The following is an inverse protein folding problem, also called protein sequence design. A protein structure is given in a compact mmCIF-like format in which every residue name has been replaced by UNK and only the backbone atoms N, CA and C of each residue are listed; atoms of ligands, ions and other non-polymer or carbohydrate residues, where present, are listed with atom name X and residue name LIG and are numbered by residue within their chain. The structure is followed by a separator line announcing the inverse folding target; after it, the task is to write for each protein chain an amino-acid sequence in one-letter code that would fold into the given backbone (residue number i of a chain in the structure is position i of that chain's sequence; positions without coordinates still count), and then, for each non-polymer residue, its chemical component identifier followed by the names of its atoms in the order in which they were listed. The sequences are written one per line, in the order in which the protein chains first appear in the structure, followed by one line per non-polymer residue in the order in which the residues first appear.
data_IF_830090008916
#
_entry.id   IF_830090008916
#
_cell.length_a   1.000
_cell.length_b   1.000
_cell.length_c   1.000
_cell.angle_alpha   90.00
_cell.angle_beta   90.00
_cell.angle_gamma   90.00
#
_symmetry.space_group_name_H-M   'P 1'
#
loop_
_entity.id
_entity.type
_entity.pdbx_description
1 polymer ?
2 polymer ?
3 non-polymer ?
4 non-polymer ?
5 water ?
#
# COMPACT_ATOMS: atom_id res chain seq x y z
N UNK A 4 -6.34 23.32 -8.55
CA UNK A 4 -5.86 21.95 -8.61
C UNK A 4 -4.49 21.81 -7.93
N UNK A 5 -4.50 21.79 -6.60
CA UNK A 5 -3.28 21.56 -5.84
C UNK A 5 -2.77 20.15 -6.13
N UNK A 6 -1.49 20.04 -6.48
CA UNK A 6 -0.89 18.75 -6.76
C UNK A 6 0.55 18.74 -6.28
N UNK A 7 0.94 17.68 -5.59
CA UNK A 7 2.32 17.40 -5.26
C UNK A 7 2.73 16.15 -6.03
N UNK A 8 3.64 16.31 -7.01
CA UNK A 8 4.04 15.23 -7.89
C UNK A 8 5.44 14.78 -7.52
N UNK A 9 5.57 13.51 -7.12
CA UNK A 9 6.88 12.95 -6.81
C UNK A 9 7.34 12.09 -7.99
N UNK A 10 8.26 11.18 -7.74
CA UNK A 10 8.57 10.13 -8.69
C UNK A 10 8.40 8.79 -8.00
N UNK A 11 7.79 7.84 -8.70
CA UNK A 11 7.28 6.64 -8.04
C UNK A 11 8.39 5.80 -7.42
N UNK A 12 9.55 5.70 -8.07
CA UNK A 12 10.51 4.69 -7.67
C UNK A 12 11.94 5.14 -7.93
N UNK A 13 12.79 5.03 -6.91
CA UNK A 13 14.22 5.32 -7.03
C UNK A 13 15.01 4.12 -6.52
N UNK A 14 16.04 3.73 -7.26
CA UNK A 14 17.00 2.71 -6.82
C UNK A 14 18.35 3.38 -6.64
N UNK A 15 18.99 3.14 -5.49
CA UNK A 15 20.28 3.74 -5.22
C UNK A 15 21.19 2.72 -4.56
N UNK A 16 22.50 2.87 -4.78
CA UNK A 16 23.48 1.94 -4.26
C UNK A 16 23.78 2.25 -2.79
N UNK A 17 24.04 1.22 -1.98
CA UNK A 17 24.54 1.44 -0.62
C UNK A 17 25.72 2.39 -0.61
N UNK A 18 25.71 3.33 0.34
CA UNK A 18 26.75 4.32 0.45
C UNK A 18 26.59 5.54 -0.44
N UNK A 19 25.68 5.52 -1.41
CA UNK A 19 25.53 6.60 -2.36
C UNK A 19 24.54 7.63 -1.81
N UNK A 20 24.21 8.62 -2.63
CA UNK A 20 23.19 9.61 -2.29
C UNK A 20 22.05 9.52 -3.29
N UNK A 21 20.89 10.01 -2.88
CA UNK A 21 19.76 10.13 -3.79
C UNK A 21 19.06 11.45 -3.48
N UNK A 22 18.57 12.12 -4.52
CA UNK A 22 17.88 13.40 -4.37
C UNK A 22 16.48 13.24 -4.95
N UNK A 23 15.48 13.20 -4.08
CA UNK A 23 14.10 13.02 -4.47
C UNK A 23 13.40 14.37 -4.54
N UNK A 24 12.50 14.51 -5.51
CA UNK A 24 11.87 15.79 -5.79
C UNK A 24 10.36 15.72 -5.53
N UNK A 25 9.79 16.87 -5.26
CA UNK A 25 8.36 17.03 -4.98
C UNK A 25 7.98 18.31 -5.71
N UNK A 26 7.37 18.19 -6.88
CA UNK A 26 6.99 19.34 -7.68
C UNK A 26 5.58 19.76 -7.29
N UNK A 27 5.47 20.94 -6.71
CA UNK A 27 4.18 21.49 -6.33
C UNK A 27 3.58 22.28 -7.46
N UNK A 28 2.26 22.23 -7.58
CA UNK A 28 1.54 23.07 -8.52
C UNK A 28 0.16 23.34 -7.95
N UNK A 29 -0.49 24.36 -8.49
CA UNK A 29 -1.86 24.68 -8.15
C UNK A 29 -2.03 25.67 -7.02
N UNK A 30 -0.94 26.20 -6.47
CA UNK A 30 -1.00 27.18 -5.39
C UNK A 30 0.30 27.98 -5.38
N UNK A 31 0.38 28.97 -4.48
CA UNK A 31 1.57 29.82 -4.37
C UNK A 31 2.64 29.08 -3.57
N UNK A 32 3.67 28.58 -4.27
CA UNK A 32 4.60 27.63 -3.68
C UNK A 32 5.23 28.16 -2.40
N UNK A 33 5.60 29.44 -2.37
CA UNK A 33 6.34 29.95 -1.23
C UNK A 33 5.51 30.10 0.04
N UNK A 34 4.17 30.01 -0.06
CA UNK A 34 3.33 30.32 1.10
C UNK A 34 3.07 29.12 2.02
N UNK A 35 3.51 27.92 1.65
CA UNK A 35 3.32 26.72 2.47
C UNK A 35 4.64 26.02 2.70
N UNK A 36 4.78 25.39 3.87
CA UNK A 36 5.96 24.57 4.10
C UNK A 36 5.73 23.17 3.55
N UNK A 37 6.82 22.54 3.11
CA UNK A 37 6.79 21.18 2.56
C UNK A 37 7.48 20.26 3.55
N UNK A 38 6.80 19.20 3.95
CA UNK A 38 7.33 18.25 4.92
C UNK A 38 7.58 16.92 4.24
N UNK A 39 8.49 16.13 4.81
CA UNK A 39 8.80 14.81 4.30
C UNK A 39 8.55 13.76 5.38
N UNK A 40 7.91 12.66 4.99
CA UNK A 40 7.47 11.61 5.90
C UNK A 40 7.91 10.28 5.33
N UNK A 41 8.47 9.43 6.19
CA UNK A 41 9.00 8.12 5.82
C UNK A 41 8.06 7.03 6.32
N UNK A 42 7.79 6.04 5.46
CA UNK A 42 6.94 4.89 5.78
C UNK A 42 7.73 3.63 5.44
N UNK A 43 8.26 2.99 6.47
CA UNK A 43 8.98 1.74 6.36
C UNK A 43 8.08 0.63 6.89
N UNK A 44 7.93 -0.49 6.15
CA UNK A 44 6.87 -1.47 6.43
C UNK A 44 6.52 -1.72 7.89
N UNK A 45 7.52 -1.92 8.75
CA UNK A 45 7.24 -2.25 10.13
C UNK A 45 7.57 -1.16 11.13
N UNK A 46 7.45 0.12 10.72
CA UNK A 46 7.85 1.20 11.61
C UNK A 46 6.90 2.39 11.59
N UNK A 47 5.66 2.21 11.13
CA UNK A 47 4.72 3.31 11.12
C UNK A 47 5.18 4.46 10.23
N UNK A 48 4.76 5.67 10.58
CA UNK A 48 5.17 6.88 9.88
C UNK A 48 6.15 7.68 10.72
N UNK A 49 7.17 8.24 10.05
CA UNK A 49 8.21 9.02 10.71
C UNK A 49 8.36 10.34 10.00
N UNK A 50 8.40 11.43 10.77
CA UNK A 50 8.58 12.76 10.21
C UNK A 50 10.07 13.02 10.03
N UNK A 51 10.47 13.41 8.82
CA UNK A 51 11.88 13.60 8.47
C UNK A 51 12.32 15.04 8.68
N UNK A 52 11.50 15.99 8.26
CA UNK A 52 11.87 17.39 8.30
C UNK A 52 10.90 18.19 7.45
N UNK A 53 11.11 19.50 7.46
CA UNK A 53 10.37 20.37 6.55
C UNK A 53 11.30 21.44 6.00
N UNK A 54 10.86 22.06 4.91
CA UNK A 54 11.50 23.23 4.34
C UNK A 54 10.45 24.31 4.15
N UNK A 55 10.78 25.53 4.58
CA UNK A 55 9.98 26.73 4.39
C UNK A 55 10.56 27.45 3.18
N UNK A 56 9.92 27.37 2.01
CA UNK A 56 10.51 28.00 0.82
C UNK A 56 10.53 29.51 0.89
N UNK A 57 9.69 30.12 1.73
CA UNK A 57 9.70 31.57 1.86
C UNK A 57 10.96 32.04 2.57
N UNK A 58 11.28 31.42 3.70
CA UNK A 58 12.44 31.83 4.49
C UNK A 58 13.71 31.06 4.12
N UNK A 59 13.58 29.90 3.50
CA UNK A 59 14.71 29.04 3.26
C UNK A 59 15.08 28.14 4.41
N UNK A 60 14.39 28.23 5.54
CA UNK A 60 14.72 27.43 6.71
C UNK A 60 14.23 26.00 6.54
N UNK A 61 15.11 25.05 6.82
CA UNK A 61 14.76 23.64 6.90
C UNK A 61 14.95 23.16 8.32
N UNK A 62 13.94 22.49 8.87
CA UNK A 62 14.02 21.85 10.17
C UNK A 62 14.15 20.35 9.98
N UNK A 63 14.92 19.72 10.85
CA UNK A 63 15.29 18.32 10.69
C UNK A 63 14.98 17.52 11.93
N UNK A 64 14.46 16.31 11.71
CA UNK A 64 14.50 15.27 12.74
C UNK A 64 15.96 14.94 13.04
N UNK A 65 16.39 15.19 14.28
CA UNK A 65 17.80 15.04 14.60
C UNK A 65 18.30 13.61 14.45
N UNK A 66 17.38 12.64 14.42
CA UNK A 66 17.78 11.26 14.18
C UNK A 66 18.31 11.05 12.76
N UNK A 67 17.96 11.93 11.83
CA UNK A 67 18.38 11.77 10.43
C UNK A 67 19.14 12.97 9.88
N UNK A 68 19.50 13.95 10.73
CA UNK A 68 20.03 15.20 10.19
C UNK A 68 21.38 15.03 9.53
N UNK A 69 22.17 14.04 9.97
CA UNK A 69 23.48 13.81 9.36
C UNK A 69 23.40 13.12 8.01
N UNK A 70 22.24 12.59 7.64
CA UNK A 70 22.06 11.91 6.37
C UNK A 70 21.02 12.58 5.49
N UNK A 71 20.51 13.75 5.88
CA UNK A 71 19.37 14.37 5.22
C UNK A 71 19.66 15.85 4.96
N UNK A 72 19.30 16.30 3.77
CA UNK A 72 19.37 17.72 3.41
C UNK A 72 18.12 18.09 2.64
N UNK A 73 17.43 19.13 3.08
CA UNK A 73 16.22 19.59 2.43
C UNK A 73 16.48 20.92 1.73
N UNK A 74 15.93 21.07 0.52
CA UNK A 74 16.12 22.30 -0.25
C UNK A 74 14.82 22.62 -0.97
N UNK A 75 14.74 23.83 -1.52
CA UNK A 75 13.57 24.23 -2.29
C UNK A 75 14.01 25.22 -3.36
N UNK A 76 13.40 25.10 -4.53
CA UNK A 76 13.63 25.98 -5.68
C UNK A 76 12.29 26.62 -6.03
N UNK A 77 12.06 27.86 -5.58
CA UNK A 77 10.79 28.54 -5.90
C UNK A 77 10.57 28.75 -7.38
N UNK A 78 11.62 28.97 -8.16
CA UNK A 78 11.46 29.24 -9.59
C UNK A 78 10.84 28.06 -10.32
N UNK A 79 11.05 26.83 -9.83
CA UNK A 79 10.44 25.65 -10.41
C UNK A 79 9.41 25.02 -9.48
N UNK A 80 9.06 25.70 -8.39
CA UNK A 80 8.10 25.21 -7.40
C UNK A 80 8.40 23.78 -6.98
N UNK A 81 9.67 23.49 -6.72
CA UNK A 81 10.05 22.12 -6.40
C UNK A 81 10.79 22.07 -5.07
N UNK A 82 10.42 21.11 -4.22
CA UNK A 82 11.15 20.81 -3.00
C UNK A 82 11.96 19.54 -3.19
N UNK A 83 13.10 19.45 -2.52
CA UNK A 83 13.99 18.32 -2.67
C UNK A 83 14.43 17.78 -1.31
N UNK A 84 14.54 16.46 -1.23
CA UNK A 84 15.13 15.77 -0.09
C UNK A 84 16.29 14.93 -0.59
N UNK A 85 17.50 15.25 -0.13
CA UNK A 85 18.70 14.51 -0.50
C UNK A 85 19.13 13.67 0.69
N UNK A 86 19.22 12.36 0.48
CA UNK A 86 19.69 11.42 1.48
C UNK A 86 21.08 10.94 1.10
N UNK A 87 22.00 10.97 2.05
CA UNK A 87 23.38 10.54 1.83
C UNK A 87 23.70 9.35 2.73
N UNK A 88 24.82 8.69 2.42
CA UNK A 88 25.30 7.55 3.20
C UNK A 88 24.22 6.47 3.31
N UNK A 89 23.65 6.12 2.17
CA UNK A 89 22.48 5.25 2.13
C UNK A 89 22.81 3.84 2.60
N UNK A 90 21.88 3.26 3.36
CA UNK A 90 21.92 1.86 3.77
C UNK A 90 20.56 1.23 3.48
N UNK A 91 20.49 -0.09 3.56
CA UNK A 91 19.22 -0.78 3.35
C UNK A 91 18.14 -0.25 4.30
N UNK A 92 18.56 0.24 5.47
CA UNK A 92 17.63 0.85 6.42
C UNK A 92 16.89 2.03 5.84
N UNK A 93 17.41 2.65 4.78
CA UNK A 93 16.74 3.80 4.19
C UNK A 93 15.68 3.42 3.17
N UNK A 94 15.61 2.15 2.77
CA UNK A 94 14.57 1.71 1.85
C UNK A 94 13.20 1.89 2.50
N UNK A 95 12.29 2.58 1.80
CA UNK A 95 11.00 2.96 2.36
C UNK A 95 10.21 3.71 1.31
N UNK A 96 8.95 3.98 1.62
CA UNK A 96 8.18 4.95 0.84
C UNK A 96 8.34 6.31 1.50
N UNK A 97 8.62 7.33 0.71
CA UNK A 97 8.78 8.68 1.20
C UNK A 97 7.70 9.55 0.58
N UNK A 98 7.01 10.32 1.41
CA UNK A 98 5.99 11.25 0.97
C UNK A 98 6.45 12.68 1.23
N UNK A 99 6.06 13.58 0.35
CA UNK A 99 6.03 14.98 0.68
C UNK A 99 4.60 15.39 0.96
N UNK A 100 4.45 16.46 1.74
CA UNK A 100 3.12 16.97 2.06
C UNK A 100 3.24 18.46 2.32
N UNK A 101 2.21 19.22 1.98
CA UNK A 101 2.24 20.63 2.30
C UNK A 101 1.47 20.92 3.58
N UNK A 102 1.84 22.01 4.25
CA UNK A 102 1.05 22.44 5.39
C UNK A 102 1.26 23.93 5.64
N UNK A 103 0.27 24.51 6.31
CA UNK A 103 0.34 25.88 6.80
C UNK A 103 -0.64 26.08 7.95
N UNK A 104 -1.94 25.90 7.68
CA UNK A 104 -2.99 26.22 8.63
C UNK A 104 -3.68 25.01 9.25
N UNK A 105 -3.93 23.95 8.48
CA UNK A 105 -4.74 22.83 8.98
C UNK A 105 -4.01 21.51 8.80
N UNK A 106 -2.71 21.47 9.05
CA UNK A 106 -2.01 20.20 8.92
C UNK A 106 -1.74 19.82 7.47
N UNK A 107 -1.49 18.53 7.27
CA UNK A 107 -1.03 18.03 5.97
C UNK A 107 -2.24 17.78 5.08
N UNK A 108 -2.68 18.80 4.34
CA UNK A 108 -3.92 18.61 3.60
C UNK A 108 -3.72 17.94 2.25
N UNK A 109 -2.63 18.22 1.54
CA UNK A 109 -2.34 17.54 0.29
C UNK A 109 -0.99 16.83 0.37
N UNK A 110 -0.94 15.63 -0.20
CA UNK A 110 0.21 14.73 -0.12
C UNK A 110 0.65 14.33 -1.52
N UNK A 111 1.95 14.14 -1.68
CA UNK A 111 2.45 13.48 -2.87
C UNK A 111 1.99 12.04 -2.92
N UNK A 112 2.18 11.41 -4.09
CA UNK A 112 1.77 10.03 -4.27
C UNK A 112 2.73 9.05 -3.63
N UNK A 113 3.85 9.50 -3.09
CA UNK A 113 4.82 8.59 -2.53
C UNK A 113 5.86 8.15 -3.53
N UNK A 114 7.08 7.96 -3.04
CA UNK A 114 8.22 7.53 -3.84
C UNK A 114 8.87 6.35 -3.12
N UNK A 115 8.96 5.21 -3.79
CA UNK A 115 9.55 4.03 -3.18
C UNK A 115 11.06 4.05 -3.43
N UNK A 116 11.83 4.18 -2.37
CA UNK A 116 13.29 4.14 -2.43
C UNK A 116 13.74 2.75 -2.03
N UNK A 117 14.56 2.13 -2.88
CA UNK A 117 15.22 0.87 -2.57
C UNK A 117 16.72 1.10 -2.60
N UNK A 118 17.41 0.70 -1.55
CA UNK A 118 18.86 0.78 -1.46
C UNK A 118 19.40 -0.62 -1.65
N UNK A 119 20.07 -0.85 -2.78
CA UNK A 119 20.54 -2.18 -3.14
C UNK A 119 21.57 -2.06 -4.24
N UNK A 120 22.49 -3.02 -4.29
CA UNK A 120 23.41 -3.10 -5.40
C UNK A 120 22.85 -3.86 -6.60
N UNK A 121 21.65 -4.42 -6.47
CA UNK A 121 21.10 -5.26 -7.52
C UNK A 121 20.71 -4.42 -8.73
N UNK A 122 20.74 -5.04 -9.90
CA UNK A 122 20.37 -4.35 -11.11
C UNK A 122 18.87 -4.23 -11.26
N UNK A 123 18.43 -3.21 -11.96
CA UNK A 123 17.02 -3.05 -12.26
C UNK A 123 16.60 -4.12 -13.27
N UNK A 124 15.50 -4.81 -12.98
CA UNK A 124 15.02 -5.89 -13.84
C UNK A 124 13.54 -5.65 -14.13
N UNK A 125 13.14 -5.49 -15.39
CA UNK A 125 11.72 -5.34 -15.70
C UNK A 125 11.00 -6.66 -15.50
N UNK A 126 9.70 -6.63 -15.26
CA UNK A 126 8.96 -7.88 -15.05
C UNK A 126 8.62 -8.57 -16.35
N UNK A 127 8.46 -9.88 -16.26
CA UNK A 127 7.79 -10.66 -17.29
C UNK A 127 6.31 -10.74 -16.94
N UNK A 128 5.46 -10.49 -17.92
CA UNK A 128 4.02 -10.41 -17.70
C UNK A 128 3.37 -11.56 -18.47
N UNK A 129 2.76 -12.50 -17.73
CA UNK A 129 2.14 -13.67 -18.32
C UNK A 129 0.62 -13.63 -18.11
N UNK A 130 -0.17 -14.04 -19.09
CA UNK A 130 -1.62 -14.09 -18.89
C UNK A 130 -2.04 -15.36 -18.17
N UNK A 131 -3.09 -15.24 -17.34
CA UNK A 131 -3.66 -16.34 -16.59
C UNK A 131 -5.12 -16.48 -17.00
N UNK A 132 -5.41 -17.51 -17.80
CA UNK A 132 -6.71 -17.82 -18.35
C UNK A 132 -7.17 -19.20 -17.88
N UNK A 133 -8.49 -19.44 -17.80
CA UNK A 133 -9.00 -20.75 -17.39
C UNK A 133 -8.80 -21.82 -18.47
N UNK A 141 -21.31 -18.23 -15.40
CA UNK A 141 -21.76 -17.39 -14.30
C UNK A 141 -20.79 -16.24 -14.07
N UNK A 142 -19.64 -16.56 -13.48
CA UNK A 142 -18.60 -15.59 -13.19
C UNK A 142 -17.26 -16.23 -13.49
N UNK A 143 -16.37 -15.50 -14.16
CA UNK A 143 -15.09 -16.04 -14.60
C UNK A 143 -13.97 -15.14 -14.10
N UNK A 144 -12.95 -15.74 -13.50
CA UNK A 144 -11.80 -15.01 -12.99
C UNK A 144 -10.62 -15.18 -13.94
N UNK A 145 -10.03 -14.05 -14.35
CA UNK A 145 -8.81 -14.00 -15.15
C UNK A 145 -7.72 -13.34 -14.33
N UNK A 146 -6.50 -13.32 -14.87
CA UNK A 146 -5.47 -12.58 -14.17
C UNK A 146 -4.23 -12.40 -15.02
N UNK A 147 -3.27 -11.69 -14.45
CA UNK A 147 -1.93 -11.71 -15.02
C UNK A 147 -0.88 -11.79 -13.93
N UNK A 148 0.18 -12.51 -14.23
CA UNK A 148 1.29 -12.80 -13.31
C UNK A 148 2.47 -11.93 -13.71
N UNK A 149 2.95 -11.12 -12.77
CA UNK A 149 4.00 -10.15 -12.98
C UNK A 149 5.21 -10.65 -12.20
N UNK A 150 6.12 -11.34 -12.89
CA UNK A 150 7.13 -12.16 -12.27
C UNK A 150 8.54 -11.65 -12.56
N UNK A 151 9.39 -11.65 -11.53
CA UNK A 151 10.82 -11.48 -11.74
C UNK A 151 11.30 -10.07 -11.95
N UNK A 152 10.78 -9.12 -11.16
CA UNK A 152 11.16 -7.72 -11.33
C UNK A 152 11.86 -7.19 -10.09
N UNK A 153 12.62 -6.11 -10.29
CA UNK A 153 13.29 -5.43 -9.21
C UNK A 153 13.65 -4.03 -9.68
N UNK A 154 13.44 -2.99 -8.87
CA UNK A 154 12.85 -3.04 -7.54
C UNK A 154 11.36 -2.77 -7.55
N UNK A 155 10.76 -2.68 -6.36
CA UNK A 155 9.40 -2.20 -6.22
C UNK A 155 9.30 -0.73 -6.66
N UNK A 156 8.09 -0.28 -7.04
CA UNK A 156 6.86 -1.06 -7.15
C UNK A 156 6.51 -1.35 -8.61
N UNK A 157 5.42 -2.08 -8.82
CA UNK A 157 4.74 -2.12 -10.10
C UNK A 157 3.30 -1.68 -9.86
N UNK A 158 2.68 -1.12 -10.90
CA UNK A 158 1.26 -0.80 -10.87
C UNK A 158 0.56 -1.62 -11.94
N UNK A 159 -0.68 -2.02 -11.66
CA UNK A 159 -1.46 -2.83 -12.58
C UNK A 159 -2.84 -2.21 -12.73
N UNK A 160 -3.27 -2.00 -13.97
CA UNK A 160 -4.66 -1.66 -14.27
C UNK A 160 -5.20 -2.68 -15.26
N UNK A 161 -6.50 -2.59 -15.50
CA UNK A 161 -7.17 -3.46 -16.48
C UNK A 161 -7.96 -2.56 -17.43
N UNK A 162 -7.75 -2.75 -18.73
CA UNK A 162 -8.39 -1.93 -19.76
C UNK A 162 -8.14 -0.44 -19.52
N UNK A 163 -6.87 -0.10 -19.29
CA UNK A 163 -6.43 1.29 -19.13
C UNK A 163 -7.16 2.00 -18.00
N UNK A 164 -7.59 1.26 -16.99
CA UNK A 164 -8.35 1.81 -15.88
C UNK A 164 -9.85 1.75 -16.05
N UNK A 165 -10.35 1.41 -17.24
CA UNK A 165 -11.79 1.34 -17.47
C UNK A 165 -12.42 0.17 -16.73
N UNK A 166 -11.64 -0.87 -16.45
CA UNK A 166 -12.12 -2.04 -15.72
C UNK A 166 -11.53 -1.95 -14.31
N UNK A 167 -12.33 -1.49 -13.37
CA UNK A 167 -11.89 -1.24 -12.00
C UNK A 167 -12.61 -2.08 -10.96
N UNK A 168 -13.89 -2.35 -11.15
CA UNK A 168 -14.63 -3.20 -10.24
C UNK A 168 -14.27 -4.67 -10.47
N UNK A 169 -14.12 -5.42 -9.38
CA UNK A 169 -13.81 -6.83 -9.48
C UNK A 169 -12.34 -7.16 -9.59
N UNK A 170 -11.45 -6.21 -9.28
CA UNK A 170 -10.02 -6.43 -9.39
C UNK A 170 -9.43 -6.72 -8.03
N UNK A 171 -8.41 -7.57 -7.99
CA UNK A 171 -7.69 -7.92 -6.77
C UNK A 171 -6.22 -7.99 -7.14
N UNK A 172 -5.45 -6.98 -6.75
CA UNK A 172 -4.02 -6.98 -7.00
C UNK A 172 -3.29 -7.32 -5.71
N UNK A 173 -2.42 -8.34 -5.77
CA UNK A 173 -1.83 -8.88 -4.57
C UNK A 173 -0.46 -8.28 -4.32
N UNK A 174 -0.09 -8.09 -3.05
CA UNK A 174 1.25 -7.57 -2.74
C UNK A 174 2.33 -8.51 -3.24
N UNK A 175 3.46 -7.92 -3.60
CA UNK A 175 4.58 -8.69 -4.14
C UNK A 175 5.26 -9.51 -3.06
N UNK A 176 5.82 -10.64 -3.48
CA UNK A 176 6.64 -11.49 -2.64
C UNK A 176 8.06 -11.51 -3.22
N UNK A 177 9.05 -11.41 -2.34
CA UNK A 177 10.45 -11.42 -2.74
C UNK A 177 11.01 -12.83 -2.60
N UNK A 178 11.61 -13.34 -3.67
CA UNK A 178 12.27 -14.64 -3.67
C UNK A 178 13.48 -14.56 -4.58
N UNK A 179 14.62 -15.06 -4.10
CA UNK A 179 15.86 -15.08 -4.86
C UNK A 179 16.19 -13.69 -5.41
N UNK A 180 15.91 -12.66 -4.61
CA UNK A 180 16.23 -11.26 -4.91
C UNK A 180 15.36 -10.68 -6.03
N UNK A 181 14.24 -11.31 -6.37
CA UNK A 181 13.31 -10.77 -7.36
C UNK A 181 11.90 -10.79 -6.80
N UNK A 182 11.09 -9.81 -7.22
CA UNK A 182 9.72 -9.69 -6.76
C UNK A 182 8.75 -10.36 -7.74
N UNK A 183 7.67 -10.91 -7.19
CA UNK A 183 6.61 -11.49 -7.99
C UNK A 183 5.27 -11.06 -7.42
N UNK A 184 4.37 -10.65 -8.30
CA UNK A 184 3.05 -10.16 -7.93
C UNK A 184 2.03 -10.79 -8.86
N UNK A 185 0.79 -10.86 -8.42
CA UNK A 185 -0.28 -11.34 -9.27
C UNK A 185 -1.46 -10.40 -9.17
N UNK A 186 -2.23 -10.30 -10.25
CA UNK A 186 -3.46 -9.53 -10.24
C UNK A 186 -4.56 -10.34 -10.89
N UNK A 187 -5.77 -10.23 -10.37
CA UNK A 187 -6.91 -10.95 -10.89
C UNK A 187 -8.05 -9.99 -11.15
N UNK A 188 -8.92 -10.37 -12.07
CA UNK A 188 -10.13 -9.61 -12.38
C UNK A 188 -11.26 -10.59 -12.65
N UNK A 189 -12.39 -10.40 -12.00
CA UNK A 189 -13.54 -11.27 -12.16
C UNK A 189 -14.58 -10.56 -13.03
N UNK A 190 -15.07 -11.26 -14.05
CA UNK A 190 -15.88 -10.64 -15.09
C UNK A 190 -17.08 -11.55 -15.37
N UNK A 191 -18.15 -10.97 -15.91
CA UNK A 191 -19.26 -11.81 -16.40
C UNK A 191 -18.87 -12.51 -17.69
N UNK A 192 -19.44 -13.70 -17.87
CA UNK A 192 -19.05 -14.55 -18.99
C UNK A 192 -19.50 -13.97 -20.33
N UNK A 193 -20.60 -13.23 -20.35
CA UNK A 193 -21.17 -12.74 -21.59
C UNK A 193 -20.33 -11.64 -22.26
N UNK A 194 -19.29 -11.15 -21.59
CA UNK A 194 -18.50 -10.05 -22.11
C UNK A 194 -17.12 -10.47 -22.61
N UNK A 195 -16.57 -11.56 -22.08
CA UNK A 195 -15.27 -12.07 -22.50
C UNK A 195 -15.46 -13.38 -23.25
N UNK A 196 -14.78 -13.59 -24.39
CA UNK A 196 -13.78 -12.71 -24.99
C UNK A 196 -14.34 -11.76 -26.05
N UNK A 197 -15.65 -11.51 -26.03
CA UNK A 197 -16.25 -10.55 -26.97
C UNK A 197 -15.63 -9.17 -26.81
N UNK A 198 -15.74 -8.60 -25.61
CA UNK A 198 -15.11 -7.32 -25.29
C UNK A 198 -13.71 -7.59 -24.74
N UNK A 199 -12.71 -7.05 -25.41
CA UNK A 199 -11.33 -7.39 -25.09
C UNK A 199 -10.94 -6.91 -23.70
N UNK A 200 -10.08 -7.69 -23.03
CA UNK A 200 -9.62 -7.40 -21.69
C UNK A 200 -8.09 -7.47 -21.69
N UNK A 201 -7.46 -6.41 -21.19
CA UNK A 201 -6.02 -6.28 -21.21
C UNK A 201 -5.51 -5.82 -19.85
N UNK A 202 -4.48 -6.48 -19.35
CA UNK A 202 -3.83 -6.05 -18.12
C UNK A 202 -2.64 -5.18 -18.49
N UNK A 203 -2.57 -3.99 -17.89
CA UNK A 203 -1.50 -3.03 -18.12
C UNK A 203 -0.62 -2.95 -16.90
N UNK A 204 0.67 -3.19 -17.10
CA UNK A 204 1.65 -3.26 -16.02
C UNK A 204 2.67 -2.15 -16.24
N UNK A 205 2.97 -1.41 -15.18
CA UNK A 205 4.00 -0.37 -15.23
C UNK A 205 5.04 -0.68 -14.17
N UNK A 206 6.30 -0.56 -14.56
CA UNK A 206 7.46 -0.72 -13.68
C UNK A 206 8.24 0.58 -13.78
N UNK A 207 7.93 1.56 -12.91
CA UNK A 207 8.56 2.88 -13.06
C UNK A 207 10.06 2.87 -12.94
N UNK A 208 10.63 2.03 -12.07
CA UNK A 208 12.06 2.02 -11.87
C UNK A 208 12.82 1.69 -13.16
N UNK A 209 12.22 0.88 -14.03
CA UNK A 209 12.81 0.62 -15.34
C UNK A 209 12.13 1.40 -16.45
N UNK A 210 11.14 2.23 -16.09
CA UNK A 210 10.38 3.02 -17.07
C UNK A 210 9.74 2.13 -18.12
N UNK A 211 9.22 0.98 -17.69
CA UNK A 211 8.67 0.01 -18.63
C UNK A 211 7.16 -0.09 -18.46
N UNK A 212 6.44 -0.23 -19.57
CA UNK A 212 5.01 -0.53 -19.57
C UNK A 212 4.77 -1.72 -20.49
N UNK A 213 3.90 -2.63 -20.06
CA UNK A 213 3.54 -3.83 -20.81
C UNK A 213 2.02 -3.96 -20.82
N UNK A 214 1.45 -4.21 -21.99
CA UNK A 214 0.02 -4.51 -22.11
C UNK A 214 -0.15 -5.95 -22.56
N UNK A 215 -0.74 -6.78 -21.71
CA UNK A 215 -0.96 -8.18 -22.02
C UNK A 215 -2.45 -8.43 -22.22
N UNK A 216 -2.83 -8.79 -23.45
CA UNK A 216 -4.17 -9.28 -23.72
C UNK A 216 -4.31 -10.70 -23.16
N UNK A 217 -5.45 -10.97 -22.52
CA UNK A 217 -5.76 -12.31 -22.02
C UNK A 217 -6.56 -13.02 -23.11
N UNK A 218 -5.86 -13.82 -23.92
CA UNK A 218 -6.48 -14.58 -25.00
C UNK A 218 -7.27 -15.73 -24.39
N UNK A 219 -8.38 -16.15 -25.03
CA UNK A 219 -9.22 -17.17 -24.39
C UNK A 219 -8.55 -18.54 -24.27
N UNK A 220 -7.60 -18.86 -25.14
CA UNK A 220 -6.95 -20.16 -25.10
C UNK A 220 -6.09 -20.31 -23.85
N UNK B 2 12.12 13.46 22.69
CA UNK B 2 11.05 13.42 21.70
C UNK B 2 9.71 13.08 22.35
N UNK B 3 8.63 13.60 21.79
CA UNK B 3 7.29 13.30 22.28
C UNK B 3 6.86 11.95 21.74
N UNK B 4 6.64 10.99 22.63
CA UNK B 4 6.15 9.67 22.28
C UNK B 4 4.63 9.69 22.18
N UNK B 5 4.10 9.15 21.10
CA UNK B 5 2.65 9.08 20.87
C UNK B 5 2.24 7.62 20.93
N UNK B 6 1.49 7.25 21.97
CA UNK B 6 1.05 5.88 22.20
C UNK B 6 -0.40 5.75 21.78
N UNK B 7 -0.66 4.88 20.83
CA UNK B 7 -1.98 4.71 20.25
C UNK B 7 -2.60 3.39 20.71
N UNK B 8 -3.89 3.43 21.03
CA UNK B 8 -4.62 2.25 21.49
C UNK B 8 -5.97 2.20 20.79
N UNK B 9 -6.39 1.05 20.24
CA UNK B 9 -5.70 -0.23 20.26
C UNK B 9 -4.82 -0.42 19.02
N UNK B 10 -4.09 -1.54 18.98
CA UNK B 10 -3.29 -1.85 17.79
C UNK B 10 -4.20 -2.24 16.63
N UNK B 11 -5.25 -3.00 16.91
CA UNK B 11 -6.20 -3.48 15.93
C UNK B 11 -7.61 -3.23 16.45
N UNK B 12 -8.49 -2.73 15.58
CA UNK B 12 -9.84 -2.36 15.99
C UNK B 12 -10.85 -2.98 15.03
N UNK B 13 -11.26 -4.22 15.29
CA UNK B 13 -12.38 -4.79 14.53
C UNK B 13 -13.70 -4.20 15.01
N UNK B 14 -14.59 -3.92 14.06
CA UNK B 14 -15.87 -3.28 14.39
C UNK B 14 -16.89 -3.70 13.34
N UNK B 15 -18.12 -3.93 13.80
CA UNK B 15 -19.21 -4.26 12.90
C UNK B 15 -19.76 -3.00 12.25
N UNK B 16 -20.36 -3.18 11.07
CA UNK B 16 -20.89 -2.04 10.32
C UNK B 16 -22.01 -1.37 11.10
N UNK B 17 -21.96 -0.03 11.16
CA UNK B 17 -22.96 0.74 11.87
C UNK B 17 -22.65 0.97 13.33
N UNK B 18 -21.70 0.24 13.90
CA UNK B 18 -21.32 0.44 15.29
C UNK B 18 -20.38 1.65 15.41
N UNK B 19 -20.13 2.05 16.65
CA UNK B 19 -19.17 3.12 16.90
C UNK B 19 -17.80 2.55 17.18
N UNK B 20 -16.78 3.39 17.02
CA UNK B 20 -15.40 2.99 17.25
C UNK B 20 -14.65 4.16 17.86
N UNK B 21 -13.69 3.85 18.73
CA UNK B 21 -12.94 4.85 19.46
C UNK B 21 -11.46 4.47 19.43
N UNK B 22 -10.62 5.44 19.08
CA UNK B 22 -9.17 5.27 19.05
C UNK B 22 -8.57 6.32 19.96
N UNK B 23 -7.62 5.93 20.81
CA UNK B 23 -7.03 6.85 21.75
C UNK B 23 -5.57 7.05 21.44
N UNK B 24 -5.08 8.23 21.79
CA UNK B 24 -3.71 8.64 21.57
C UNK B 24 -3.25 9.38 22.81
N UNK B 25 -2.10 8.97 23.37
CA UNK B 25 -1.58 9.55 24.61
C UNK B 25 -0.15 9.97 24.38
N UNK B 26 0.14 11.24 24.64
CA UNK B 26 1.49 11.76 24.44
C UNK B 26 2.31 11.66 25.73
N UNK B 27 3.61 11.43 25.58
CA UNK B 27 4.49 11.31 26.74
C UNK B 27 4.70 12.64 27.46
N UNK B 28 4.29 13.74 26.86
CA UNK B 28 4.35 15.05 27.49
C UNK B 28 3.32 15.92 26.77
N UNK B 29 2.99 17.06 27.38
CA UNK B 29 1.98 17.93 26.81
C UNK B 29 2.41 18.41 25.43
N UNK B 30 1.43 18.60 24.56
CA UNK B 30 1.70 19.05 23.20
C UNK B 30 0.99 20.37 22.96
N UNK B 31 0.91 21.18 24.00
CA UNK B 31 0.44 22.56 23.85
C UNK B 31 1.61 23.41 23.36
N UNK B 32 1.46 24.00 22.18
CA UNK B 32 2.50 24.85 21.62
C UNK B 32 2.70 26.09 22.50
N UNK B 33 3.81 26.79 22.24
CA UNK B 33 4.07 28.06 22.93
C UNK B 33 2.95 29.06 22.69
N UNK B 34 2.32 29.02 21.52
CA UNK B 34 1.29 29.99 21.16
C UNK B 34 -0.08 29.62 21.72
N UNK B 35 -0.19 28.56 22.52
CA UNK B 35 -1.45 28.16 23.10
C UNK B 35 -2.22 27.12 22.33
N UNK B 36 -1.82 26.82 21.09
CA UNK B 36 -2.52 25.83 20.28
C UNK B 36 -2.00 24.43 20.56
N UNK B 37 -2.85 23.45 20.34
CA UNK B 37 -2.49 22.04 20.42
C UNK B 37 -2.60 21.46 19.02
N UNK B 38 -1.45 21.21 18.39
CA UNK B 38 -1.42 20.75 17.00
C UNK B 38 -1.47 19.22 16.95
N UNK B 39 -2.62 18.69 17.35
CA UNK B 39 -2.88 17.27 17.29
C UNK B 39 -3.78 16.98 16.09
N UNK B 40 -3.33 16.09 15.22
CA UNK B 40 -4.01 15.77 13.99
C UNK B 40 -4.26 14.27 13.91
N UNK B 41 -5.27 13.90 13.13
CA UNK B 41 -5.62 12.52 12.85
C UNK B 41 -5.61 12.32 11.35
N UNK B 42 -4.94 11.23 10.91
CA UNK B 42 -4.80 10.86 9.50
C UNK B 42 -5.27 9.43 9.29
N UNK B 43 -5.77 9.15 8.09
CA UNK B 43 -6.18 7.81 7.71
C UNK B 43 -5.38 7.38 6.50
N UNK B 44 -4.71 6.23 6.61
CA UNK B 44 -3.92 5.63 5.54
C UNK B 44 -4.73 4.45 5.04
N UNK B 45 -5.42 4.63 3.90
CA UNK B 45 -6.14 3.55 3.25
C UNK B 45 -5.21 2.77 2.33
N UNK B 46 -5.44 1.48 2.15
CA UNK B 46 -4.50 0.67 1.36
C UNK B 46 -4.30 1.24 -0.04
N UNK B 47 -3.04 1.36 -0.44
CA UNK B 47 -2.70 1.88 -1.76
C UNK B 47 -2.90 3.36 -1.95
N UNK B 48 -3.17 4.12 -0.90
CA UNK B 48 -3.39 5.55 -1.02
C UNK B 48 -2.45 6.30 -0.09
N UNK B 49 -2.23 7.58 -0.40
CA UNK B 49 -1.48 8.46 0.47
C UNK B 49 -2.31 8.82 1.69
N UNK B 50 -1.68 9.20 2.81
CA UNK B 50 -2.45 9.53 4.01
C UNK B 50 -3.47 10.62 3.73
N UNK B 51 -4.56 10.58 4.50
CA UNK B 51 -5.68 11.50 4.37
C UNK B 51 -5.90 12.22 5.68
N UNK B 52 -5.91 13.55 5.64
CA UNK B 52 -6.17 14.33 6.83
C UNK B 52 -7.64 14.21 7.24
N UNK B 53 -7.87 13.84 8.50
CA UNK B 53 -9.21 13.78 9.06
C UNK B 53 -9.47 14.93 10.03
N UNK B 54 -8.58 15.11 11.00
CA UNK B 54 -8.83 16.05 12.10
C UNK B 54 -7.60 16.90 12.30
N UNK B 55 -7.78 18.19 12.52
CA UNK B 55 -6.67 19.06 12.90
C UNK B 55 -7.06 19.85 14.14
N UNK B 56 -6.03 20.28 14.89
CA UNK B 56 -6.21 21.02 16.13
C UNK B 56 -7.21 20.32 17.06
N UNK B 57 -6.94 19.04 17.30
CA UNK B 57 -7.64 18.20 18.28
C UNK B 57 -9.05 17.85 17.81
N UNK B 58 -9.86 18.86 17.49
CA UNK B 58 -11.30 18.64 17.36
C UNK B 58 -11.91 19.21 16.08
N UNK B 59 -11.11 19.72 15.16
CA UNK B 59 -11.63 20.39 13.97
C UNK B 59 -11.63 19.43 12.80
N UNK B 60 -12.81 19.19 12.22
CA UNK B 60 -12.94 18.28 11.10
C UNK B 60 -12.47 18.96 9.82
N UNK B 61 -11.60 18.28 9.07
CA UNK B 61 -11.11 18.84 7.81
C UNK B 61 -12.23 18.83 6.77
N UNK B 62 -12.15 19.80 5.85
CA UNK B 62 -13.19 19.93 4.82
C UNK B 62 -13.32 18.65 4.01
N UNK B 63 -14.57 18.22 3.80
CA UNK B 63 -14.84 17.01 3.08
C UNK B 63 -14.88 15.75 3.91
N UNK B 64 -14.45 15.81 5.16
CA UNK B 64 -14.50 14.63 6.04
C UNK B 64 -15.93 14.44 6.53
N UNK B 65 -16.49 13.23 6.42
CA UNK B 65 -17.87 13.03 6.88
C UNK B 65 -18.02 13.33 8.37
N UNK B 66 -19.19 13.87 8.72
CA UNK B 66 -19.44 14.33 10.09
C UNK B 66 -19.44 13.21 11.11
N UNK B 67 -19.38 11.95 10.68
CA UNK B 67 -19.31 10.87 11.65
C UNK B 67 -17.94 10.74 12.31
N UNK B 68 -16.93 11.46 11.81
CA UNK B 68 -15.63 11.53 12.48
C UNK B 68 -15.61 12.73 13.42
N UNK B 69 -15.14 12.50 14.65
CA UNK B 69 -14.98 13.59 15.61
C UNK B 69 -13.72 13.37 16.42
N UNK B 70 -13.13 14.46 16.87
CA UNK B 70 -11.94 14.40 17.70
C UNK B 70 -12.13 15.19 18.98
N UNK B 71 -11.54 14.68 20.06
CA UNK B 71 -11.62 15.38 21.34
C UNK B 71 -10.34 15.10 22.12
N UNK B 72 -10.23 15.75 23.27
CA UNK B 72 -9.12 15.53 24.17
C UNK B 72 -8.38 16.83 24.48
N UNK B 73 -7.37 16.70 25.33
CA UNK B 73 -6.54 17.84 25.70
C UNK B 73 -5.27 17.33 26.36
N UNK B 74 -4.32 18.25 26.54
CA UNK B 74 -3.08 17.96 27.21
C UNK B 74 -2.34 16.77 26.64
N UNK B 75 -2.56 15.59 27.22
CA UNK B 75 -1.88 14.38 26.79
C UNK B 75 -2.81 13.26 26.32
N UNK B 76 -4.12 13.42 26.41
CA UNK B 76 -5.05 12.36 26.06
C UNK B 76 -6.04 12.84 25.01
N UNK B 77 -6.10 12.12 23.88
CA UNK B 77 -6.89 12.53 22.73
C UNK B 77 -7.61 11.32 22.17
N UNK B 78 -8.76 11.56 21.56
CA UNK B 78 -9.62 10.48 21.09
C UNK B 78 -10.19 10.83 19.72
N UNK B 79 -10.10 9.86 18.81
CA UNK B 79 -10.81 9.87 17.54
C UNK B 79 -12.04 8.98 17.66
N UNK B 80 -13.21 9.51 17.32
CA UNK B 80 -14.47 8.81 17.40
C UNK B 80 -15.04 8.67 16.00
N UNK B 81 -15.47 7.46 15.66
CA UNK B 81 -16.18 7.19 14.41
C UNK B 81 -17.56 6.67 14.78
N UNK B 82 -18.60 7.42 14.46
CA UNK B 82 -19.97 6.94 14.64
C UNK B 82 -20.45 6.29 13.35
N UNK B 83 -21.28 5.24 13.50
CA UNK B 83 -21.83 4.48 12.39
C UNK B 83 -20.76 4.16 11.34
N UNK B 84 -19.86 3.24 11.74
CA UNK B 84 -18.73 2.87 10.89
C UNK B 84 -19.22 2.34 9.55
N UNK B 85 -18.58 2.79 8.46
CA UNK B 85 -18.83 2.31 7.12
C UNK B 85 -17.62 1.54 6.60
N UNK B 86 -17.85 0.70 5.60
CA UNK B 86 -16.79 -0.16 5.08
C UNK B 86 -15.63 0.65 4.51
N UNK B 87 -15.92 1.83 3.93
CA UNK B 87 -14.87 2.69 3.41
C UNK B 87 -13.96 3.26 4.50
N UNK B 88 -14.31 3.09 5.77
CA UNK B 88 -13.51 3.62 6.87
C UNK B 88 -12.31 2.74 7.23
N UNK B 89 -12.12 1.59 6.58
CA UNK B 89 -11.08 0.71 7.07
C UNK B 89 -9.70 1.21 6.64
N UNK B 90 -8.68 0.75 7.37
CA UNK B 90 -7.33 1.20 7.07
C UNK B 90 -6.58 1.50 8.35
N UNK B 91 -5.48 2.24 8.27
CA UNK B 91 -4.66 2.51 9.47
C UNK B 91 -4.79 3.97 9.84
N UNK B 92 -5.25 4.23 11.07
CA UNK B 92 -5.39 5.58 11.61
C UNK B 92 -4.14 5.94 12.40
N UNK B 93 -3.65 7.16 12.20
CA UNK B 93 -2.50 7.68 12.93
C UNK B 93 -2.86 8.99 13.61
N UNK B 94 -2.52 9.12 14.88
CA UNK B 94 -2.45 10.45 15.45
C UNK B 94 -1.08 11.03 15.15
N UNK B 95 -0.97 12.35 15.30
CA UNK B 95 0.23 13.08 14.95
C UNK B 95 0.28 14.36 15.78
N UNK B 96 1.41 14.65 16.40
CA UNK B 96 1.60 15.91 17.10
C UNK B 96 2.54 16.79 16.29
N UNK B 97 2.09 18.00 16.01
CA UNK B 97 2.90 18.97 15.28
C UNK B 97 3.28 20.17 16.12
N UNK B 98 3.37 19.98 17.43
CA UNK B 98 3.66 21.09 18.34
C UNK B 98 5.14 21.21 18.66
N UNK B 99 5.83 20.08 18.84
CA UNK B 99 7.21 20.08 19.29
C UNK B 99 8.09 19.29 18.33
N UNK B 100 9.15 19.91 17.86
CA UNK B 100 10.12 19.24 16.97
C UNK B 100 10.93 18.24 17.80
N UNK B 101 11.12 17.00 17.32
CA UNK B 101 10.61 16.48 16.04
C UNK B 101 9.16 16.07 16.12
N UNK B 102 8.40 16.38 15.09
CA UNK B 102 7.02 15.93 15.03
C UNK B 102 6.98 14.41 14.98
N UNK B 103 5.97 13.83 15.63
CA UNK B 103 5.93 12.39 15.82
C UNK B 103 4.51 11.87 15.58
N UNK B 104 4.44 10.68 15.00
CA UNK B 104 3.18 9.97 14.79
C UNK B 104 2.97 8.92 15.86
N UNK B 105 1.71 8.61 16.12
CA UNK B 105 1.38 7.41 16.86
C UNK B 105 1.76 6.16 16.09
N UNK B 106 1.69 5.02 16.78
CA UNK B 106 2.05 3.76 16.15
C UNK B 106 1.07 3.27 15.12
N UNK B 107 -0.13 3.82 15.08
CA UNK B 107 -1.13 3.40 14.12
C UNK B 107 -2.11 2.40 14.71
N UNK B 108 -3.36 2.49 14.25
CA UNK B 108 -4.44 1.58 14.63
C UNK B 108 -5.07 1.07 13.34
N UNK B 109 -5.06 -0.25 13.14
CA UNK B 109 -5.68 -0.81 11.94
C UNK B 109 -7.15 -1.10 12.22
N UNK B 110 -8.04 -0.33 11.60
CA UNK B 110 -9.46 -0.55 11.69
C UNK B 110 -9.86 -1.58 10.64
N UNK B 111 -10.54 -2.64 11.11
CA UNK B 111 -10.97 -3.77 10.31
C UNK B 111 -12.48 -3.93 10.46
N UNK B 112 -13.16 -4.21 9.34
CA UNK B 112 -14.60 -4.40 9.35
C UNK B 112 -14.91 -5.84 9.74
N UNK B 113 -15.75 -5.99 10.76
CA UNK B 113 -16.25 -7.30 11.17
C UNK B 113 -17.55 -7.58 10.44
N UNK B 114 -17.54 -8.57 9.54
CA UNK B 114 -18.72 -8.97 8.81
C UNK B 114 -18.96 -10.46 9.00
N UNK B 115 -20.04 -10.95 8.38
CA UNK B 115 -20.35 -12.37 8.47
C UNK B 115 -19.25 -13.21 7.84
N UNK B 116 -19.09 -14.42 8.37
CA UNK B 116 -18.11 -15.35 7.80
C UNK B 116 -18.44 -15.61 6.34
N UNK B 117 -17.39 -15.72 5.53
CA UNK B 117 -17.55 -15.92 4.10
C UNK B 117 -16.53 -16.94 3.60
N UNK B 118 -17.00 -17.90 2.82
CA UNK B 118 -16.13 -18.93 2.26
C UNK B 118 -15.47 -18.41 0.99
N UNK B 119 -14.18 -18.71 0.79
CA UNK B 119 -13.48 -18.17 -0.38
C UNK B 119 -13.88 -18.84 -1.66
N UNK B 120 -13.83 -18.07 -2.74
CA UNK B 120 -13.92 -18.61 -4.10
C UNK B 120 -12.51 -18.99 -4.56
N UNK B 121 -12.31 -20.26 -4.88
CA UNK B 121 -11.00 -20.80 -5.17
C UNK B 121 -10.87 -21.05 -6.67
N UNK B 122 -9.72 -20.69 -7.22
CA UNK B 122 -9.45 -20.88 -8.64
C UNK B 122 -7.98 -21.24 -8.82
N UNK B 123 -7.71 -22.16 -9.76
CA UNK B 123 -6.34 -22.58 -10.05
C UNK B 123 -6.04 -22.30 -11.51
N UNK B 124 -4.78 -22.00 -11.79
CA UNK B 124 -4.32 -21.50 -13.08
C UNK B 124 -3.01 -22.17 -13.45
N UNK B 125 -2.94 -22.78 -14.62
CA UNK B 125 -1.71 -23.46 -15.05
C UNK B 125 -0.70 -22.48 -15.59
N UNK B 126 0.55 -22.88 -15.79
CA UNK B 126 1.52 -21.99 -16.44
C UNK B 126 1.08 -21.67 -17.86
N UNK B 127 1.23 -20.41 -18.24
CA UNK B 127 0.89 -19.99 -19.59
C UNK B 127 1.92 -20.52 -20.58
N UNK B 128 1.59 -20.40 -21.87
CA UNK B 128 2.51 -20.85 -22.91
C UNK B 128 3.80 -20.05 -22.87
N UNK B 129 3.71 -18.74 -22.69
CA UNK B 129 4.89 -17.88 -22.77
C UNK B 129 5.89 -18.21 -21.66
N UNK B 130 5.40 -18.33 -20.43
CA UNK B 130 6.29 -18.71 -19.32
C UNK B 130 6.94 -20.06 -19.58
N UNK B 131 6.20 -21.01 -20.15
CA UNK B 131 6.76 -22.33 -20.44
C UNK B 131 7.88 -22.22 -21.46
N UNK B 132 7.69 -21.41 -22.51
CA UNK B 132 8.78 -21.16 -23.44
C UNK B 132 9.99 -20.57 -22.71
N UNK B 133 9.74 -19.68 -21.74
CA UNK B 133 10.86 -19.08 -21.01
C UNK B 133 11.66 -20.13 -20.26
N UNK B 134 11.00 -21.07 -19.59
CA UNK B 134 11.70 -22.13 -18.90
C UNK B 134 11.41 -22.23 -17.41
N UNK B 135 10.26 -21.71 -16.99
CA UNK B 135 9.80 -21.89 -15.63
C UNK B 135 8.35 -22.34 -15.62
N UNK B 136 7.86 -22.69 -14.42
CA UNK B 136 6.49 -23.16 -14.30
C UNK B 136 5.91 -22.67 -12.98
N UNK B 137 4.83 -21.90 -13.07
CA UNK B 137 4.15 -21.38 -11.89
C UNK B 137 2.67 -21.76 -11.98
N UNK B 138 2.19 -22.45 -10.95
CA UNK B 138 0.76 -22.73 -10.79
C UNK B 138 0.20 -21.75 -9.78
N UNK B 139 -0.87 -21.05 -10.14
CA UNK B 139 -1.37 -19.93 -9.36
C UNK B 139 -2.74 -20.28 -8.79
N UNK B 140 -2.95 -19.99 -7.51
CA UNK B 140 -4.21 -20.28 -6.84
C UNK B 140 -4.72 -18.99 -6.21
N UNK B 141 -5.92 -18.59 -6.60
CA UNK B 141 -6.61 -17.44 -6.01
C UNK B 141 -7.67 -17.92 -5.04
N UNK B 142 -7.67 -17.36 -3.84
CA UNK B 142 -8.69 -17.61 -2.83
C UNK B 142 -9.29 -16.25 -2.50
N UNK B 143 -10.41 -15.92 -3.12
CA UNK B 143 -10.93 -14.57 -3.16
C UNK B 143 -12.20 -14.42 -2.32
N UNK B 144 -12.35 -13.26 -1.68
CA UNK B 144 -13.60 -12.82 -1.06
C UNK B 144 -14.04 -13.74 0.07
N UNK B 145 -13.19 -13.84 1.09
CA UNK B 145 -13.50 -14.63 2.27
C UNK B 145 -13.32 -13.78 3.52
N UNK B 146 -13.96 -14.23 4.60
CA UNK B 146 -13.83 -13.59 5.90
C UNK B 146 -13.99 -14.66 6.97
N UNK B 147 -13.15 -14.67 8.01
CA UNK B 147 -12.08 -13.70 8.28
C UNK B 147 -10.76 -13.99 7.55
N UNK B 148 -9.72 -13.22 7.90
CA UNK B 148 -8.47 -13.23 7.12
C UNK B 148 -7.73 -14.55 7.24
N UNK B 149 -7.79 -15.21 8.39
CA UNK B 149 -7.03 -16.44 8.59
C UNK B 149 -7.56 -17.55 7.69
N UNK B 150 -6.64 -18.24 7.01
CA UNK B 150 -6.99 -19.31 6.09
C UNK B 150 -5.75 -20.16 5.88
N UNK B 151 -5.94 -21.41 5.47
CA UNK B 151 -4.83 -22.33 5.25
C UNK B 151 -4.87 -22.82 3.81
N UNK B 152 -3.68 -22.93 3.20
CA UNK B 152 -3.54 -23.39 1.82
C UNK B 152 -2.52 -24.51 1.80
N UNK B 153 -2.82 -25.57 1.04
CA UNK B 153 -1.92 -26.71 0.92
C UNK B 153 -1.76 -27.08 -0.54
N UNK B 154 -0.51 -27.25 -0.98
CA UNK B 154 -0.19 -27.62 -2.35
C UNK B 154 0.25 -29.06 -2.39
N UNK B 155 -0.37 -29.85 -3.26
CA UNK B 155 -0.04 -31.27 -3.40
C UNK B 155 0.20 -31.62 -4.87
N UNK B 156 1.31 -32.30 -5.12
CA UNK B 156 1.63 -32.81 -6.45
C UNK B 156 1.45 -34.31 -6.43
N UNK B 157 0.48 -34.81 -7.22
CA UNK B 157 0.18 -36.23 -7.30
C UNK B 157 -0.14 -36.82 -5.93
N UNK B 158 -0.75 -36.02 -5.05
CA UNK B 158 -1.16 -36.44 -3.74
C UNK B 158 -0.21 -36.07 -2.62
N UNK B 159 1.07 -35.84 -2.93
CA UNK B 159 2.05 -35.53 -1.91
C UNK B 159 2.22 -34.03 -1.78
N UNK B 160 2.33 -33.56 -0.53
CA UNK B 160 2.47 -32.14 -0.26
C UNK B 160 3.71 -31.56 -0.91
N UNK B 161 3.71 -30.24 -1.09
CA UNK B 161 4.83 -29.53 -1.66
C UNK B 161 5.06 -28.23 -0.89
N UNK B 167 2.84 -17.14 -0.87
CA UNK B 167 1.55 -16.68 -0.34
C UNK B 167 1.51 -15.16 -0.18
N UNK B 168 0.44 -14.56 -0.68
CA UNK B 168 0.28 -13.11 -0.64
C UNK B 168 -1.14 -12.77 -0.23
N UNK B 169 -1.27 -11.94 0.81
CA UNK B 169 -2.57 -11.54 1.35
C UNK B 169 -2.88 -10.12 0.94
N UNK B 170 -4.12 -9.88 0.52
CA UNK B 170 -4.56 -8.52 0.30
C UNK B 170 -5.00 -7.88 1.62
N UNK B 171 -5.08 -6.55 1.61
CA UNK B 171 -5.77 -5.85 2.67
C UNK B 171 -7.27 -6.10 2.55
N UNK B 172 -8.02 -5.67 3.56
CA UNK B 172 -9.46 -5.85 3.54
C UNK B 172 -10.08 -4.97 2.45
N UNK B 173 -11.06 -5.52 1.75
CA UNK B 173 -11.65 -4.85 0.59
C UNK B 173 -12.65 -3.80 1.04
N UNK B 174 -12.50 -2.57 0.52
CA UNK B 174 -13.33 -1.45 0.94
C UNK B 174 -14.77 -1.57 0.47
N UNK B 175 -15.07 -2.51 -0.43
CA UNK B 175 -16.44 -2.65 -0.94
C UNK B 175 -17.25 -3.66 -0.13
N UNK B 176 -16.77 -4.91 -0.04
CA UNK B 176 -17.53 -5.96 0.63
C UNK B 176 -16.87 -6.46 1.91
N UNK B 177 -15.78 -5.82 2.37
CA UNK B 177 -15.14 -6.14 3.64
C UNK B 177 -14.60 -7.57 3.68
N UNK B 178 -14.25 -8.13 2.52
CA UNK B 178 -13.69 -9.48 2.45
C UNK B 178 -12.18 -9.42 2.21
N UNK B 179 -11.55 -10.59 2.35
CA UNK B 179 -10.12 -10.74 2.14
C UNK B 179 -9.87 -11.64 0.93
N UNK B 180 -8.71 -11.48 0.32
CA UNK B 180 -8.29 -12.36 -0.77
C UNK B 180 -6.82 -12.70 -0.59
N UNK B 181 -6.44 -13.84 -1.15
CA UNK B 181 -5.10 -14.38 -0.98
C UNK B 181 -4.67 -15.07 -2.28
N UNK B 182 -3.38 -15.00 -2.56
CA UNK B 182 -2.81 -15.63 -3.75
C UNK B 182 -1.65 -16.52 -3.34
N UNK B 183 -1.67 -17.77 -3.80
CA UNK B 183 -0.61 -18.73 -3.52
C UNK B 183 -0.02 -19.16 -4.85
N UNK B 184 1.29 -18.98 -5.00
CA UNK B 184 1.98 -19.30 -6.24
C UNK B 184 3.00 -20.40 -5.99
N UNK B 185 2.85 -21.51 -6.70
CA UNK B 185 3.79 -22.63 -6.64
C UNK B 185 4.73 -22.52 -7.82
N UNK B 186 6.01 -22.24 -7.53
CA UNK B 186 7.03 -22.07 -8.55
C UNK B 186 7.93 -23.30 -8.58
N UNK B 187 8.25 -23.76 -9.78
CA UNK B 187 9.15 -24.87 -9.97
C UNK B 187 9.72 -24.80 -11.39
N UNK B 188 10.68 -25.68 -11.64
CA UNK B 188 11.31 -25.73 -12.96
C UNK B 188 10.36 -26.31 -13.98
N UNK B 189 10.57 -25.93 -15.25
CA UNK B 189 9.78 -26.51 -16.32
C UNK B 189 10.01 -28.01 -16.42
N UNK B 190 11.26 -28.44 -16.24
CA UNK B 190 11.56 -29.87 -16.31
C UNK B 190 10.84 -30.65 -15.22
N UNK B 191 10.77 -30.10 -14.01
CA UNK B 191 10.04 -30.76 -12.93
C UNK B 191 8.54 -30.71 -13.17
N UNK B 192 8.06 -29.66 -13.85
CA UNK B 192 6.64 -29.57 -14.16
C UNK B 192 6.22 -30.59 -15.20
N UNK B 193 7.08 -30.83 -16.20
CA UNK B 193 6.72 -31.74 -17.29
C UNK B 193 6.57 -33.18 -16.81
N UNK B 194 7.20 -33.55 -15.69
CA UNK B 194 7.22 -34.93 -15.23
C UNK B 194 6.22 -35.20 -14.11
N UNK B 195 5.16 -34.40 -14.02
CA UNK B 195 4.09 -34.65 -13.07
C UNK B 195 2.76 -34.40 -13.75
N UNK B 196 1.69 -34.91 -13.15
CA UNK B 196 0.37 -34.88 -13.76
C UNK B 196 -0.60 -33.98 -12.98
N UNK B 197 -0.97 -34.35 -11.77
CA UNK B 197 -2.01 -33.65 -11.03
C UNK B 197 -1.40 -32.65 -10.07
N UNK B 198 -1.94 -31.43 -10.07
CA UNK B 198 -1.55 -30.38 -9.15
C UNK B 198 -2.79 -29.92 -8.40
N UNK B 199 -2.67 -29.80 -7.08
CA UNK B 199 -3.84 -29.60 -6.22
C UNK B 199 -3.59 -28.45 -5.25
N UNK B 200 -4.56 -27.55 -5.17
CA UNK B 200 -4.57 -26.43 -4.24
C UNK B 200 -5.76 -26.59 -3.31
N UNK B 201 -5.50 -26.85 -2.03
CA UNK B 201 -6.54 -27.05 -1.03
C UNK B 201 -6.64 -25.82 -0.14
N UNK B 202 -7.89 -25.40 0.14
CA UNK B 202 -8.17 -24.23 0.94
C UNK B 202 -9.02 -24.65 2.15
N UNK B 203 -8.45 -24.50 3.35
CA UNK B 203 -9.15 -24.77 4.59
C UNK B 203 -9.48 -23.46 5.27
N UNK B 204 -10.76 -23.21 5.48
CA UNK B 204 -11.23 -21.95 6.05
C UNK B 204 -12.18 -22.23 7.21
N UNK B 205 -12.37 -21.20 8.03
CA UNK B 205 -13.22 -21.28 9.21
C UNK B 205 -14.68 -21.57 8.85
N UNK B 206 -15.07 -21.36 7.59
CA UNK B 206 -16.47 -21.45 7.21
C UNK B 206 -16.93 -22.89 7.04
N UNK B 207 -16.30 -23.63 6.13
CA UNK B 207 -16.72 -24.99 5.79
C UNK B 207 -15.82 -26.01 6.48
N UNK B 208 -16.42 -27.12 6.90
CA UNK B 208 -15.66 -28.19 7.55
C UNK B 208 -14.78 -28.91 6.55
N UNK B 209 -15.30 -29.17 5.35
CA UNK B 209 -14.53 -29.85 4.31
C UNK B 209 -13.63 -28.87 3.58
N UNK B 210 -12.43 -29.28 3.18
CA UNK B 210 -11.55 -28.38 2.43
C UNK B 210 -12.10 -28.08 1.04
N UNK B 211 -11.69 -26.94 0.51
CA UNK B 211 -12.09 -26.49 -0.82
C UNK B 211 -10.92 -26.80 -1.75
N UNK B 212 -11.07 -27.85 -2.56
CA UNK B 212 -10.00 -28.40 -3.37
C UNK B 212 -10.23 -28.00 -4.82
N UNK B 213 -9.18 -27.52 -5.48
CA UNK B 213 -9.20 -27.22 -6.91
C UNK B 213 -7.92 -27.75 -7.55
N UNK B 214 -8.07 -28.67 -8.49
CA UNK B 214 -6.94 -29.34 -9.11
C UNK B 214 -7.01 -29.21 -10.63
N UNK B 215 -5.94 -29.64 -11.29
CA UNK B 215 -5.81 -29.46 -12.73
C UNK B 215 -4.83 -30.51 -13.26
N UNK B 216 -5.09 -30.97 -14.49
CA UNK B 216 -4.22 -31.93 -15.16
C UNK B 216 -3.46 -31.28 -16.30
#
# INVERSE_FOLDING_TARGET
HVSQVQLQQSAAELARPGASVKMSCKASGYSFTTYTIHWVKQRPGQGLEWIGYINPSSGYAAYNQNFKDETTLTADPSSSTAYMELNSLTSEDSAVYYCAREKFYGYDYWGQGATLTVSSAKTTPPSVYPLAPGSAAQTNSMVTLGCLVKGYFPEPVTVTWNSGSLSSGVHTFPAVLQSDLYTLSSSVTVPSSTWPSQTVTCNVAHPASSTKVDKKIVPRDC
SDVLMTQIPLSLPVSLGDQASISCRSSQSIVHRNGNTYLEWYLLKPGQSPKLLIYKVSNRFSGVPDRFSGSGSGTDFTLKISRVEAEDLGVYYCFQGSHVPYTFGGGTKLEIRRADAAPTVSIFPPSSEQLTSGGASVVCFLNNFYPKDINVKWKIDGSERQNGVLNSWTDQDSKDSTYSMSSTLTLTKDEYERHNSYTCEATHKTSTSPIVKSFNRNQC
#
